data_IF_916332715176
#
_entry.id   IF_916332715176
#
_cell.length_a   1.000
_cell.length_b   1.000
_cell.length_c   1.000
_cell.angle_alpha   90.00
_cell.angle_beta   90.00
_cell.angle_gamma   90.00
#
_symmetry.space_group_name_H-M   'P 1'
#
loop_
_entity.id
_entity.type
_entity.pdbx_description
1 polymer ?
#
# COMPACT_ATOMS: atom_id res chain seq x y z
N UNK A 1 10.74 -3.98 -1.07
CA UNK A 1 11.09 -5.25 0.48
C UNK A 1 9.45 -5.76 0.21
N UNK A 2 9.01 -7.14 0.30
CA UNK A 2 8.33 -7.53 0.57
C UNK A 2 7.42 -7.79 1.88
N UNK A 3 6.06 -8.05 1.78
CA UNK A 3 5.20 -7.60 2.57
C UNK A 3 5.50 -7.67 4.33
N UNK A 4 5.69 -8.96 4.38
CA UNK A 4 6.38 -9.61 6.22
C UNK A 4 7.72 -8.37 6.01
N UNK A 5 8.78 -8.70 5.16
CA UNK A 5 9.54 -7.80 5.69
C UNK A 5 9.32 -6.26 6.09
N UNK A 6 8.35 -5.27 4.82
CA UNK A 6 7.81 -4.09 5.21
C UNK A 6 7.01 -4.11 7.06
N UNK A 7 5.91 -4.74 7.08
CA UNK A 7 5.16 -4.82 8.58
C UNK A 7 7.00 -5.20 9.03
N UNK A 8 7.38 -5.54 9.50
CA UNK A 8 8.42 -5.94 10.56
C UNK A 8 9.53 -4.67 10.59
N UNK A 9 9.72 -4.06 9.50
CA UNK A 9 10.54 -2.65 9.13
C UNK A 9 9.79 -1.57 9.87
N UNK A 10 8.28 -1.59 9.59
CA UNK A 10 7.38 -0.41 10.45
C UNK A 10 6.98 -0.71 11.40
N UNK A 11 7.34 -1.70 11.95
CA UNK A 11 7.13 -2.20 13.72
C UNK A 11 8.37 -2.05 14.48
N UNK A 12 9.78 -2.04 13.78
CA UNK A 12 10.87 -2.02 13.90
C UNK A 12 10.92 -0.28 14.13
N UNK A 13 10.36 0.55 13.59
CA UNK A 13 10.82 1.90 13.29
C UNK A 13 9.99 2.69 14.62
N UNK A 14 8.50 2.01 14.59
CA UNK A 14 7.78 2.61 15.49
C UNK A 14 7.22 1.79 16.73
N UNK A 15 8.25 1.49 17.41
CA UNK A 15 8.05 0.73 18.43
C UNK A 15 7.25 0.78 19.53
N UNK A 16 6.06 0.35 20.11
CA UNK A 16 5.10 1.15 20.84
C UNK A 16 4.42 1.93 20.77
N UNK A 17 4.36 2.37 19.35
CA UNK A 17 3.14 2.91 18.98
C UNK A 17 1.61 2.63 19.12
N UNK A 18 0.43 3.33 19.38
CA UNK A 18 -0.87 2.45 19.62
C UNK A 18 -1.22 2.17 18.19
N UNK A 19 -1.76 0.74 17.94
CA UNK A 19 -1.92 0.47 16.43
C UNK A 19 -0.80 -0.69 15.90
N UNK A 20 0.35 -0.38 16.12
CA UNK A 20 1.29 -0.90 15.56
C UNK A 20 1.47 -2.64 15.70
N UNK A 21 1.10 -3.51 16.84
CA UNK A 21 0.86 -4.56 16.42
C UNK A 21 -0.32 -4.99 15.50
N UNK A 22 -1.37 -3.99 15.28
CA UNK A 22 -1.68 -4.66 14.01
C UNK A 22 -1.66 -3.99 12.83
N UNK A 23 -0.31 -3.65 12.47
CA UNK A 23 -0.28 -2.88 11.33
C UNK A 23 0.37 -3.00 10.18
N UNK A 24 -0.12 -5.02 9.52
CA UNK A 24 -0.34 -5.45 8.80
C UNK A 24 -1.58 -5.61 8.25
N UNK A 25 -2.91 -5.91 9.22
CA UNK A 25 -4.35 -5.77 8.54
C UNK A 25 -4.14 -4.26 8.36
N UNK A 26 -3.66 -3.18 8.56
CA UNK A 26 -3.59 -1.56 8.64
C UNK A 26 -3.69 -1.40 6.94
N UNK A 27 -2.12 -1.71 6.62
CA UNK A 27 -1.75 -2.18 5.75
C UNK A 27 -2.23 -2.55 4.51
N UNK A 28 -3.02 -4.10 4.77
CA UNK A 28 -3.68 -4.89 3.70
C UNK A 28 -4.79 -4.08 3.53
N UNK A 29 -5.65 -3.42 4.34
CA UNK A 29 -6.69 -2.69 4.51
C UNK A 29 -6.56 -1.28 3.35
N UNK A 30 -5.34 -0.43 3.69
CA UNK A 30 -4.92 0.76 2.89
C UNK A 30 -4.31 -0.10 1.34
N UNK A 31 -4.30 -1.03 0.59
CA UNK A 31 -3.78 -1.74 -0.73
C UNK A 31 -5.03 -1.97 -1.21
N UNK A 32 -5.94 -2.49 -0.32
CA UNK A 32 -7.50 -2.34 -1.09
C UNK A 32 -8.33 -0.85 -0.81
N UNK A 33 -8.16 0.00 -0.68
CA UNK A 33 -8.66 1.17 -1.18
C UNK A 33 -8.31 1.96 -2.21
N UNK A 34 -8.94 2.47 -3.13
CA UNK A 34 -8.08 3.44 -3.96
C UNK A 34 -7.02 4.23 -3.66
N UNK A 35 -6.22 4.14 -4.29
CA UNK A 35 -4.73 5.34 -3.44
C UNK A 35 -4.24 6.09 -4.36
N UNK A 36 -3.77 7.12 -4.14
CA UNK A 36 -3.04 8.39 -5.45
C UNK A 36 -2.19 7.48 -5.82
N UNK A 37 -2.21 7.46 -7.59
CA UNK A 37 -1.29 6.48 -8.15
C UNK A 37 -1.38 6.77 -9.29
N UNK A 38 0.26 6.55 -10.08
CA UNK A 38 1.24 6.51 -10.95
C UNK A 38 0.74 4.91 -11.86
N UNK A 39 0.13 5.44 -13.16
CA UNK A 39 0.87 3.79 -13.89
C UNK A 39 2.01 4.16 -14.53
N UNK A 40 2.89 3.22 -14.50
CA UNK A 40 4.28 2.87 -14.48
C UNK A 40 4.31 2.34 -15.97
N UNK A 41 3.92 1.49 -16.12
CA UNK A 41 3.66 0.46 -17.43
C UNK A 41 2.38 -0.02 -17.40
N UNK A 42 1.71 0.01 -19.21
CA UNK A 42 0.90 -0.77 -19.60
C UNK A 42 0.71 -1.31 -20.60
N UNK A 43 0.23 -2.57 -20.90
CA UNK A 43 -0.18 -3.09 -21.92
C UNK A 43 -1.52 -3.53 -21.88
N UNK A 44 -1.62 -4.27 -23.33
CA UNK A 44 -3.54 -4.73 -23.47
C UNK A 44 -3.91 -5.71 -22.48
N UNK A 45 -2.59 -6.60 -21.25
CA UNK A 45 -3.29 -7.42 -20.75
C UNK A 45 -2.50 -6.82 -19.27
N UNK A 46 -2.17 -6.28 -18.86
CA UNK A 46 -1.79 -5.88 -17.55
C UNK A 46 -1.39 -4.43 -17.41
N UNK A 47 -1.36 -3.97 -16.06
CA UNK A 47 -0.85 -2.92 -15.97
C UNK A 47 -0.08 -2.78 -14.40
N UNK A 48 1.31 -2.36 -14.68
CA UNK A 48 2.14 -1.89 -13.52
C UNK A 48 1.57 -0.59 -13.00
N UNK A 49 1.24 -0.81 -11.37
CA UNK A 49 0.95 0.72 -11.03
C UNK A 49 1.81 0.88 -9.81
N UNK A 50 2.18 2.38 -8.83
CA UNK A 50 2.66 2.64 -8.11
C UNK A 50 1.71 3.21 -7.09
N UNK A 51 0.99 3.12 -5.95
CA UNK A 51 0.05 3.34 -5.24
C UNK A 51 1.24 4.16 -4.09
N UNK A 52 0.50 5.46 -3.58
CA UNK A 52 0.57 6.04 -2.12
C UNK A 52 -0.03 5.82 -1.19
N UNK A 53 0.79 5.04 0.03
CA UNK A 53 -1.04 5.20 1.38
C UNK A 53 -0.10 6.10 2.48
N UNK A 54 -1.29 6.14 3.29
CA UNK A 54 -0.76 7.34 4.29
C UNK A 54 -1.21 6.28 5.68
N UNK A 55 -0.68 6.20 6.85
CA UNK A 55 -1.32 5.29 7.68
C UNK A 55 -0.86 6.74 9.46
N UNK A 56 -1.60 6.84 10.14
CA UNK A 56 -1.82 7.09 11.34
C UNK A 56 -1.53 6.70 12.40
N UNK A 57 -0.03 6.81 12.96
CA UNK A 57 0.36 6.13 14.18
C UNK A 57 0.59 7.19 15.05
N UNK A 58 0.08 6.88 16.47
CA UNK A 58 -0.19 7.52 17.85
C UNK A 58 1.28 7.18 18.69
N UNK A 59 1.92 8.14 18.90
CA UNK A 59 2.60 7.73 19.75
C UNK A 59 2.29 7.65 21.54
N UNK A 60 2.91 6.79 22.66
CA UNK A 60 2.23 6.94 23.94
C UNK A 60 2.12 8.16 24.56
N UNK A 61 1.06 8.29 24.79
CA UNK A 61 0.52 9.86 25.79
C UNK A 61 0.46 11.08 24.53
N UNK A 62 0.71 10.97 23.39
CA UNK A 62 0.74 12.07 22.44
C UNK A 62 -0.56 11.49 21.67
N UNK A 63 -1.66 13.00 22.02
CA UNK A 63 -2.53 13.21 21.10
C UNK A 63 -2.26 13.35 19.64
N UNK A 64 -1.38 14.01 19.18
CA UNK A 64 -0.03 14.05 17.70
C UNK A 64 -0.61 12.83 17.04
N UNK A 65 -1.04 12.58 15.81
CA UNK A 65 -0.81 11.41 15.34
C UNK A 65 0.76 11.74 14.23
N UNK A 66 1.96 10.95 14.26
CA UNK A 66 2.65 10.47 13.65
C UNK A 66 1.99 10.04 12.32
N UNK A 67 2.59 10.75 10.58
CA UNK A 67 2.57 10.27 9.63
C UNK A 67 3.02 8.80 8.83
N UNK A 68 2.84 7.91 8.57
CA UNK A 68 3.57 7.10 7.83
C UNK A 68 3.18 7.31 6.30
N UNK A 69 4.24 7.30 5.43
CA UNK A 69 3.94 7.23 4.41
C UNK A 69 4.47 5.95 3.75
N UNK A 70 4.08 5.39 2.85
CA UNK A 70 4.41 4.12 2.30
C UNK A 70 3.90 4.03 0.60
N UNK A 71 4.81 3.31 -0.01
CA UNK A 71 4.41 3.30 -1.56
C UNK A 71 4.80 1.73 -1.59
N UNK A 72 3.41 1.34 -2.56
CA UNK A 72 3.84 -0.19 -3.21
C UNK A 72 3.04 -0.41 -4.06
N UNK A 73 4.20 -1.33 -4.96
CA UNK A 73 4.03 -1.57 -5.93
C UNK A 73 3.43 -2.76 -6.66
N UNK A 74 2.46 -2.43 -7.68
CA UNK A 74 1.88 -4.04 -7.81
C UNK A 74 1.61 -4.32 -9.55
N UNK A 75 1.21 -5.42 -9.70
CA UNK A 75 0.76 -5.59 -10.93
C UNK A 75 -0.63 -6.03 -11.30
N UNK A 76 -1.72 -5.59 -12.05
CA UNK A 76 -3.47 -6.06 -12.04
C UNK A 76 -2.92 -6.37 -13.68
N UNK A 77 -4.04 -7.69 -13.66
CA UNK A 77 -4.58 -8.01 -14.93
C UNK A 77 -5.40 -7.31 -14.81
N UNK A 78 -6.19 -7.21 -16.77
CA UNK A 78 -7.10 -5.99 -17.21
C UNK A 78 -8.23 -6.34 -17.24
N UNK A 79 -9.39 -6.42 -17.11
CA UNK A 79 -11.09 -6.98 -17.57
C UNK A 79 -11.21 -6.05 -18.22
N UNK A 80 -11.47 -6.10 -19.49
CA UNK A 80 -12.12 -5.22 -20.24
C UNK A 80 -14.00 -5.25 -19.72
N UNK A 81 -14.02 -4.68 -19.20
CA UNK A 81 -15.76 -4.13 -19.16
C UNK A 81 -16.15 -4.00 -20.46
N UNK A 82 -15.82 -2.97 -21.53
CA UNK A 82 -15.71 -2.42 -22.58
C UNK A 82 -14.73 -2.37 -23.46
N UNK A 83 -14.72 -1.77 -24.55
CA UNK A 83 -13.79 -1.48 -26.10
C UNK A 83 -12.68 -0.49 -25.20
N UNK A 84 -12.81 0.29 -24.08
CA UNK A 84 -11.89 1.36 -23.96
C UNK A 84 -12.45 1.49 -22.66
N UNK A 85 -12.74 0.96 -21.95
CA UNK A 85 -12.46 0.28 -20.03
C UNK A 85 -12.32 -0.62 -19.71
N UNK A 86 -12.00 -1.21 -19.03
CA UNK A 86 -11.24 -1.83 -18.33
C UNK A 86 -11.05 -2.07 -16.74
N UNK A 87 -11.48 -3.03 -15.77
CA UNK A 87 -11.40 -3.20 -13.97
C UNK A 87 -10.30 -4.14 -14.30
N UNK A 88 -9.39 -3.84 -13.11
CA UNK A 88 -8.96 -5.08 -12.34
C UNK A 88 -9.40 -6.29 -12.32
N UNK A 89 -8.97 -7.15 -12.63
CA UNK A 89 -9.55 -8.49 -12.23
C UNK A 89 -8.80 -8.91 -10.97
N UNK A 90 -7.61 -8.86 -10.74
CA UNK A 90 -6.69 -8.75 -9.86
C UNK A 90 -5.61 -8.41 -9.68
N UNK A 91 -5.30 -7.67 -8.57
CA UNK A 91 -3.66 -7.01 -8.30
C UNK A 91 -3.16 -7.65 -7.49
N UNK A 92 -2.12 -7.65 -7.42
CA UNK A 92 -0.90 -7.98 -6.77
C UNK A 92 0.21 -7.31 -6.42
N UNK A 93 0.29 -7.06 -5.16
CA UNK A 93 1.88 -6.23 -4.75
C UNK A 93 2.86 -6.80 -4.58
N UNK A 94 3.96 -6.52 -4.90
CA UNK A 94 5.11 -7.71 -5.21
C UNK A 94 6.32 -6.48 -4.79
N UNK A 95 6.07 -5.37 -4.62
CA UNK A 95 7.15 -4.15 -3.72
C UNK A 95 6.53 -2.86 -2.83
N UNK A 96 6.79 -3.11 -1.53
CA UNK A 96 6.73 -1.85 -0.56
C UNK A 96 7.86 -1.21 -0.10
N UNK A 97 7.77 0.30 -0.01
CA UNK A 97 8.72 1.17 0.25
C UNK A 97 7.97 2.30 1.07
N UNK A 98 9.07 2.34 2.50
CA UNK A 98 8.71 3.37 3.52
C UNK A 98 9.36 4.21 3.12
N UNK A 99 8.59 5.58 3.77
CA UNK A 99 9.20 7.37 3.41
C UNK A 99 9.56 7.37 2.31
N UNK A 100 9.00 7.07 1.00
CA UNK A 100 9.24 7.46 -0.25
C UNK A 100 8.69 8.81 -0.15
#
# INVERSE_FOLDING_TARGET
MKFDEFVTEVQNKYPGYVGIDHIDLDIDEAMHIEGDGDVIYENNDYVVGKYVHALRLYKPGSDEPETVKFCVYGIGSKLYTDLDDYELSDYICFDFLLDW
#
